data_IF_600340859290
#
_entry.id   IF_600340859290
#
_cell.length_a   1.000
_cell.length_b   1.000
_cell.length_c   1.000
_cell.angle_alpha   90.00
_cell.angle_beta   90.00
_cell.angle_gamma   90.00
#
_symmetry.space_group_name_H-M   'P 1'
#
loop_
_entity.id
_entity.type
_entity.pdbx_description
1 polymer ?
#
# COMPACT_ATOMS: atom_id res chain seq x y z
N UNK A 1 -36.59 5.06 -14.92
CA UNK A 1 -35.43 6.29 -14.58
C UNK A 1 -35.39 6.62 -12.92
N UNK A 2 -34.50 6.31 -12.39
CA UNK A 2 -34.24 6.52 -10.94
C UNK A 2 -32.75 6.69 -10.72
N UNK A 3 -32.70 7.93 -10.28
CA UNK A 3 -31.46 8.75 -10.63
C UNK A 3 -30.07 7.73 -9.56
N UNK A 4 -28.91 7.62 -10.12
CA UNK A 4 -28.01 7.19 -9.35
C UNK A 4 -27.37 8.24 -8.77
N UNK A 5 -28.28 9.01 -7.10
CA UNK A 5 -27.32 9.44 -7.16
C UNK A 5 -27.25 9.33 -4.99
N UNK A 6 -26.96 8.22 -5.13
CA UNK A 6 -27.04 7.99 -3.06
C UNK A 6 -25.63 7.54 -3.44
N UNK A 7 -24.12 7.84 -2.40
CA UNK A 7 -24.31 7.91 -1.03
C UNK A 7 -22.37 8.46 -0.92
N UNK A 8 -22.68 9.25 -0.63
CA UNK A 8 -21.52 10.05 0.11
C UNK A 8 -22.28 10.38 1.78
N UNK A 9 -21.69 9.50 2.33
CA UNK A 9 -21.78 9.20 3.58
C UNK A 9 -21.02 10.49 4.62
N UNK A 10 -21.08 11.39 4.80
CA UNK A 10 -20.55 12.40 6.04
C UNK A 10 -20.70 12.27 7.37
N UNK A 11 -19.55 11.44 8.07
CA UNK A 11 -19.72 11.42 9.42
C UNK A 11 -18.12 12.73 9.92
N UNK A 12 -18.40 13.40 10.73
CA UNK A 12 -17.44 14.28 11.16
C UNK A 12 -16.87 13.21 12.29
N UNK A 13 -15.84 12.79 12.68
CA UNK A 13 -15.37 12.51 13.99
C UNK A 13 -14.99 13.81 14.93
N UNK A 14 -15.11 13.54 16.09
CA UNK A 14 -15.11 14.48 17.38
C UNK A 14 -13.79 14.21 17.76
N UNK A 15 -12.77 15.03 18.38
CA UNK A 15 -11.73 15.16 19.05
C UNK A 15 -10.92 14.52 19.33
N UNK A 16 -10.01 15.22 19.38
CA UNK A 16 -8.49 14.63 19.49
C UNK A 16 -8.52 14.12 20.48
N UNK A 17 -7.50 12.55 21.24
CA UNK A 17 -6.66 12.53 22.14
C UNK A 17 -5.28 13.32 21.99
N UNK A 18 -4.70 14.11 23.03
CA UNK A 18 -3.42 14.21 23.21
C UNK A 18 -2.53 13.34 23.77
N UNK A 19 -1.30 13.07 22.35
CA UNK A 19 -0.37 12.09 22.83
C UNK A 19 0.40 11.70 21.77
N UNK A 20 1.08 12.88 21.14
CA UNK A 20 2.32 12.40 20.16
C UNK A 20 3.35 11.55 20.72
N UNK A 21 3.74 10.55 20.90
CA UNK A 21 5.00 10.18 20.67
C UNK A 21 5.16 9.79 19.66
N UNK A 22 6.71 9.71 19.43
CA UNK A 22 7.98 9.49 18.30
C UNK A 22 7.34 9.09 16.83
N UNK A 23 7.75 9.45 16.05
CA UNK A 23 7.69 8.63 14.81
C UNK A 23 8.55 7.00 14.96
N UNK A 24 7.63 5.89 15.01
CA UNK A 24 8.62 4.70 15.06
C UNK A 24 8.53 4.31 13.61
N UNK A 25 9.83 3.72 13.50
CA UNK A 25 9.70 3.29 12.14
C UNK A 25 8.79 2.13 11.88
N UNK A 26 8.25 2.06 10.95
CA UNK A 26 6.79 1.72 10.41
C UNK A 26 6.97 0.58 10.11
N UNK A 27 7.80 -0.63 10.63
CA UNK A 27 7.76 -1.92 10.02
C UNK A 27 6.60 -2.93 10.38
N UNK A 28 5.40 -2.42 9.65
CA UNK A 28 4.40 -3.20 9.67
C UNK A 28 4.76 -4.75 9.44
N UNK A 29 4.23 -6.13 10.19
CA UNK A 29 4.53 -7.40 9.76
C UNK A 29 4.33 -7.88 8.41
N UNK A 30 5.62 -8.36 7.64
CA UNK A 30 5.90 -8.87 6.68
C UNK A 30 5.29 -10.49 7.34
N UNK A 31 4.52 -10.95 7.32
CA UNK A 31 4.39 -12.44 8.03
C UNK A 31 4.71 -13.06 6.56
N UNK A 32 5.91 -13.59 7.06
CA UNK A 32 6.93 -14.95 6.58
C UNK A 32 7.03 -15.03 5.00
N UNK A 33 7.26 -13.83 4.92
CA UNK A 33 7.92 -13.74 3.23
C UNK A 33 8.99 -14.68 3.15
N UNK A 34 9.30 -14.98 1.98
CA UNK A 34 10.66 -15.93 1.57
C UNK A 34 11.95 -14.92 2.03
N UNK A 35 13.19 -15.44 2.26
CA UNK A 35 14.47 -14.41 2.16
C UNK A 35 14.49 -13.69 0.70
N UNK A 36 14.20 -14.17 -0.13
CA UNK A 36 14.10 -13.22 -1.56
C UNK A 36 12.87 -12.59 -1.46
N UNK A 37 11.93 -12.41 -1.72
CA UNK A 37 10.75 -11.64 -1.20
C UNK A 37 11.27 -10.49 -0.03
N UNK A 38 11.31 -10.78 0.96
CA UNK A 38 12.02 -10.24 1.64
C UNK A 38 13.38 -8.88 1.32
N UNK A 39 13.99 -9.47 0.86
CA UNK A 39 15.07 -8.75 -0.18
C UNK A 39 14.31 -7.72 -1.07
N UNK A 40 13.74 -7.84 -2.17
CA UNK A 40 12.84 -7.26 -2.73
C UNK A 40 11.79 -6.25 -1.65
N UNK A 41 11.49 -6.62 -1.01
CA UNK A 41 10.53 -5.24 0.17
C UNK A 41 11.40 -4.28 0.83
N UNK A 42 13.17 -4.80 1.54
CA UNK A 42 13.95 -4.28 1.61
C UNK A 42 14.29 -2.97 0.50
N UNK A 43 14.24 -3.28 -0.90
CA UNK A 43 14.44 -2.61 -1.92
C UNK A 43 13.41 -1.54 -2.19
N UNK A 44 12.01 -2.44 -2.11
CA UNK A 44 11.11 -1.42 -2.24
C UNK A 44 10.85 -0.35 -1.63
N UNK A 45 11.68 -0.72 -0.18
CA UNK A 45 11.41 0.44 1.10
C UNK A 45 12.26 1.35 1.21
N UNK A 46 13.30 1.13 0.10
CA UNK A 46 14.31 2.63 -0.27
C UNK A 46 13.84 3.24 -0.75
N UNK A 47 13.12 2.87 -2.07
CA UNK A 47 12.15 3.92 -3.05
C UNK A 47 10.93 4.64 -2.20
N UNK A 48 10.74 4.10 -0.99
CA UNK A 48 9.22 4.76 -0.49
C UNK A 48 8.00 3.80 -1.07
N UNK A 49 8.22 2.34 -1.32
CA UNK A 49 7.48 1.64 -2.25
C UNK A 49 6.77 2.02 -3.55
N UNK A 50 7.33 2.63 -4.45
CA UNK A 50 7.26 3.51 -5.43
C UNK A 50 7.61 2.19 -5.96
N UNK A 51 6.76 1.35 -6.85
CA UNK A 51 6.78 -0.08 -7.40
C UNK A 51 7.41 0.06 -8.84
N UNK A 52 7.16 1.11 -9.35
CA UNK A 52 7.63 1.27 -10.91
C UNK A 52 9.32 1.24 -10.53
N UNK A 53 9.49 2.59 -9.84
CA UNK A 53 11.21 2.67 -9.55
C UNK A 53 11.79 1.40 -9.31
N UNK A 54 11.13 0.77 -7.85
CA UNK A 54 11.62 -0.15 -7.94
C UNK A 54 11.77 -1.31 -8.84
N UNK A 55 11.03 -1.62 -9.70
CA UNK A 55 10.96 -2.97 -10.32
C UNK A 55 12.25 -2.40 -11.64
N UNK A 56 11.61 -1.11 -12.07
CA UNK A 56 13.33 -0.70 -13.14
C UNK A 56 14.44 -0.95 -12.39
N UNK A 57 14.84 0.15 -11.62
CA UNK A 57 15.95 -0.39 -10.27
C UNK A 57 16.88 -1.92 -10.69
N UNK A 58 15.43 -3.08 -10.11
CA UNK A 58 16.11 -4.03 -9.85
C UNK A 58 16.50 -4.73 -11.27
N UNK A 59 15.68 -4.47 -12.23
CA UNK A 59 15.68 -4.79 -13.73
C UNK A 59 17.01 -4.76 -14.38
N UNK A 60 17.06 -3.36 -14.34
CA UNK A 60 18.40 -3.14 -14.77
C UNK A 60 20.31 -3.16 -14.19
N UNK A 61 19.71 -3.63 -12.68
CA UNK A 61 20.54 -4.72 -11.69
C UNK A 61 21.02 -5.71 -12.37
N UNK A 62 19.86 -6.73 -12.95
CA UNK A 62 20.32 -7.65 -13.74
C UNK A 62 20.92 -7.36 -14.72
N UNK A 63 22.22 -8.93 -14.97
CA UNK A 63 23.02 -8.62 -16.11
C UNK A 63 21.80 -9.38 -17.28
N UNK A 64 22.17 -8.52 -18.55
CA UNK A 64 21.51 -9.52 -19.39
C UNK A 64 19.72 -8.39 -19.88
N UNK A 65 19.58 -9.42 -20.91
CA UNK A 65 17.72 -9.37 -20.83
C UNK A 65 16.49 -9.95 -19.46
N UNK A 66 17.47 -10.33 -18.56
CA UNK A 66 16.55 -10.64 -17.41
C UNK A 66 16.20 -9.33 -16.67
N UNK A 67 14.89 -10.14 -15.56
CA UNK A 67 14.18 -8.90 -15.30
C UNK A 67 13.54 -9.86 -13.55
N UNK A 68 12.96 -8.42 -12.87
CA UNK A 68 12.20 -9.20 -11.70
C UNK A 68 11.04 -10.61 -11.52
N UNK A 69 10.68 -10.13 -12.98
CA UNK A 69 9.65 -11.40 -13.62
C UNK A 69 9.97 -11.81 -14.44
N UNK A 70 11.10 -12.12 -15.00
CA UNK A 70 11.83 -12.99 -16.13
C UNK A 70 11.73 -13.86 -16.06
N UNK A 71 10.85 -15.18 -16.59
CA UNK A 71 11.35 -16.77 -16.17
C UNK A 71 12.66 -17.34 -15.96
N UNK A 72 13.49 -16.82 -16.92
CA UNK A 72 15.29 -16.51 -17.42
C UNK A 72 15.71 -16.46 -16.19
N UNK A 73 15.69 -15.82 -15.24
CA UNK A 73 16.35 -14.59 -14.48
C UNK A 73 16.66 -15.75 -13.17
N UNK A 74 17.48 -16.61 -12.91
CA UNK A 74 18.09 -17.64 -11.79
C UNK A 74 17.66 -16.54 -10.46
N UNK A 75 17.02 -17.38 -9.54
CA UNK A 75 16.78 -16.87 -8.12
C UNK A 75 18.40 -16.65 -7.68
N UNK A 76 19.54 -17.19 -7.96
CA UNK A 76 21.07 -16.55 -7.31
C UNK A 76 21.11 -15.49 -8.01
N UNK A 77 21.06 -14.95 -9.92
CA UNK A 77 21.07 -14.14 -9.93
C UNK A 77 20.22 -12.26 -9.71
N UNK A 78 19.33 -12.83 -9.29
CA UNK A 78 18.44 -11.59 -8.62
C UNK A 78 18.50 -11.38 -7.16
N UNK A 79 19.09 -12.12 -6.78
CA UNK A 79 19.30 -12.22 -5.38
C UNK A 79 20.70 -11.71 -4.97
N UNK A 80 21.71 -11.50 -6.08
CA UNK A 80 23.02 -10.59 -6.31
C UNK A 80 22.44 -9.14 -6.88
N UNK A 81 21.70 -9.08 -7.48
CA UNK A 81 21.12 -7.73 -7.81
C UNK A 81 20.75 -7.17 -7.11
N UNK A 82 19.82 -7.81 -5.69
CA UNK A 82 19.45 -7.20 -4.69
C UNK A 82 19.91 -6.99 -3.83
N UNK A 83 21.06 -7.72 -3.54
CA UNK A 83 22.16 -7.57 -2.31
C UNK A 83 23.17 -6.37 -3.06
N UNK A 84 23.47 -5.53 -4.43
CA UNK A 84 24.12 -4.80 -4.80
C UNK A 84 23.50 -3.62 -4.41
N UNK A 85 22.09 -3.82 -5.01
CA UNK A 85 20.70 -2.47 -4.95
C UNK A 85 20.71 -2.08 -3.54
N UNK A 86 20.41 -2.88 -2.26
CA UNK A 86 20.74 -2.28 -0.95
C UNK A 86 22.20 -2.05 -0.55
N UNK A 87 23.22 -2.48 -1.30
CA UNK A 87 24.72 -1.80 -1.04
C UNK A 87 24.73 -0.31 -1.46
N UNK A 88 23.66 0.00 -2.22
CA UNK A 88 23.80 1.26 -2.99
C UNK A 88 22.55 2.27 -2.12
N UNK A 89 22.59 3.60 -2.58
CA UNK A 89 22.00 4.39 -2.31
C UNK A 89 21.18 4.74 -2.87
N UNK A 90 19.66 4.08 -3.14
CA UNK A 90 18.62 4.13 -3.91
C UNK A 90 18.20 5.58 -3.75
N UNK A 91 18.06 6.78 -4.53
CA UNK A 91 17.25 7.66 -4.38
C UNK A 91 15.78 7.21 -4.52
N UNK A 92 14.53 7.75 -3.38
CA UNK A 92 13.63 7.88 -3.78
C UNK A 92 13.44 9.13 -4.91
N UNK A 93 12.10 8.67 -5.79
CA UNK A 93 11.68 9.50 -6.99
C UNK A 93 11.14 10.99 -6.12
N UNK A 94 11.56 12.14 -6.56
CA UNK A 94 11.57 13.09 -6.46
C UNK A 94 9.40 13.41 -6.90
N UNK A 95 9.07 14.17 -5.80
CA UNK A 95 7.51 14.41 -6.03
C UNK A 95 7.46 15.45 -6.63
N UNK A 96 6.83 15.81 -7.37
CA UNK A 96 5.88 17.52 -7.54
C UNK A 96 5.22 17.93 -6.51
N UNK A 97 5.64 18.50 -5.82
CA UNK A 97 4.37 19.54 -4.90
C UNK A 97 3.03 19.82 -5.27
N UNK A 98 1.86 18.92 -4.92
CA UNK A 98 0.81 18.82 -4.98
C UNK A 98 0.13 20.48 -5.35
N UNK A 99 -0.82 20.67 -6.21
CA UNK A 99 -1.45 21.58 -5.95
C UNK A 99 -2.46 22.09 -5.12
N UNK A 100 -2.52 21.84 -3.88
CA UNK A 100 -3.37 22.00 -3.14
C UNK A 100 -3.49 20.56 -1.70
N UNK A 101 -4.82 20.89 -1.31
CA UNK A 101 -4.80 20.16 0.38
C UNK A 101 -5.59 19.24 0.52
N UNK A 102 -5.99 18.79 -1.18
CA UNK A 102 -6.75 17.54 -1.03
C UNK A 102 -6.07 16.42 -2.06
N UNK A 103 -6.36 15.51 -1.35
CA UNK A 103 -6.26 14.32 -2.27
C UNK A 103 -6.87 13.22 -2.36
N UNK A 104 -6.76 12.09 -3.18
CA UNK A 104 -7.57 11.02 -3.60
C UNK A 104 -6.75 9.77 -3.44
N UNK A 105 -7.04 8.87 -2.71
CA UNK A 105 -6.14 7.33 -2.13
C UNK A 105 -7.21 6.54 -2.67
N UNK A 106 -6.37 5.90 -3.81
CA UNK A 106 -6.98 4.26 -4.04
C UNK A 106 -5.94 3.49 -3.37
N UNK A 107 -7.26 2.14 -2.76
CA UNK A 107 -6.15 1.30 -2.01
C UNK A 107 -6.56 -0.37 -2.51
N UNK A 108 -6.15 -1.38 -2.79
CA UNK A 108 -6.56 -2.10 -2.96
C UNK A 108 -5.59 -3.80 -2.31
N UNK A 109 -5.95 -4.22 -1.80
CA UNK A 109 -5.60 -5.95 -1.36
C UNK A 109 -5.75 -6.80 -2.36
N UNK A 110 -4.65 -7.99 -2.98
CA UNK A 110 -4.61 -8.80 -3.29
C UNK A 110 -4.51 -10.46 -2.79
N UNK A 111 -5.23 -11.28 -2.93
CA UNK A 111 -4.49 -12.45 -1.98
C UNK A 111 -4.51 -13.55 -3.16
N UNK A 112 -3.31 -14.44 -3.23
CA UNK A 112 -3.38 -15.60 -4.25
C UNK A 112 -3.88 -16.64 -3.72
N UNK A 113 -5.57 -16.85 -3.27
CA UNK A 113 -5.76 -17.85 -2.12
C UNK A 113 -5.75 -16.93 -0.88
N UNK A 114 -6.56 -17.58 -0.23
CA UNK A 114 -7.06 -17.18 0.92
C UNK A 114 -6.85 -18.36 2.70
N UNK A 115 -6.24 -18.61 3.22
CA UNK A 115 -4.43 -17.26 3.19
C UNK A 115 -3.57 -18.01 1.90
N UNK A 116 -3.18 -16.65 1.25
CA UNK A 116 -1.88 -17.30 0.12
C UNK A 116 -0.72 -15.85 0.17
N UNK A 117 0.26 -15.55 -0.63
CA UNK A 117 1.04 -14.75 -1.28
C UNK A 117 0.04 -14.18 -1.69
N UNK A 118 0.01 -12.60 -0.68
CA UNK A 118 -0.91 -11.24 -0.89
C UNK A 118 0.52 -10.06 -1.36
N UNK A 119 0.15 -9.16 -1.71
CA UNK A 119 0.38 -7.85 -1.82
C UNK A 119 -1.08 -6.73 -1.83
N UNK A 120 -0.43 -5.76 -1.33
CA UNK A 120 -1.01 -4.18 -1.30
C UNK A 120 -0.74 -3.52 -2.32
N UNK A 121 -1.46 -2.52 -3.16
CA UNK A 121 -1.50 -1.33 -3.54
C UNK A 121 -1.99 -0.26 -2.66
N UNK A 122 -1.40 1.11 -3.46
CA UNK A 122 -2.16 1.62 -3.17
C UNK A 122 -1.70 3.39 -4.49
N UNK A 123 -2.46 4.32 -4.58
CA UNK A 123 -2.47 5.43 -5.46
C UNK A 123 -2.81 6.48 -5.29
N UNK A 124 -1.95 7.80 -4.83
CA UNK A 124 -2.30 8.78 -4.41
C UNK A 124 -2.22 9.53 -5.52
N UNK A 125 -3.47 10.45 -5.55
CA UNK A 125 -3.90 11.47 -6.41
C UNK A 125 -3.75 12.90 -5.75
N UNK A 126 -3.30 13.88 -6.43
CA UNK A 126 -4.11 15.37 -5.82
C UNK A 126 -5.36 15.55 -6.03
N UNK A 127 -5.70 17.04 -6.27
CA UNK A 127 -7.04 17.31 -6.32
C UNK A 127 -7.93 17.33 -8.30
N UNK A 128 -6.71 17.68 -8.76
CA UNK A 128 -6.79 17.67 -10.52
C UNK A 128 -7.02 15.84 -10.76
N UNK A 129 -6.80 15.10 -9.94
CA UNK A 129 -6.76 13.99 -10.65
C UNK A 129 -5.45 13.17 -11.43
N UNK A 130 -3.96 14.10 -10.61
CA UNK A 130 -2.59 13.99 -11.24
C UNK A 130 -2.15 12.75 -10.62
N UNK A 131 -1.23 11.94 -11.08
CA UNK A 131 -0.47 10.27 -9.89
C UNK A 131 0.07 11.33 -9.68
N UNK A 132 0.72 10.94 -7.94
CA UNK A 132 1.47 11.18 -7.27
C UNK A 132 2.47 10.58 -6.48
N UNK A 133 2.18 9.58 -6.67
CA UNK A 133 2.47 8.41 -5.95
C UNK A 133 2.02 6.95 -6.50
N UNK A 134 2.80 5.75 -6.71
CA UNK A 134 2.41 4.52 -7.14
C UNK A 134 2.85 3.22 -6.37
N UNK A 135 2.12 2.74 -5.32
CA UNK A 135 2.89 2.17 -4.62
C UNK A 135 2.13 0.42 -4.50
N UNK A 136 3.63 -0.28 -3.86
CA UNK A 136 3.03 -1.49 -3.69
C UNK A 136 3.90 -2.21 -3.01
N UNK A 137 3.62 -3.21 -2.41
CA UNK A 137 4.55 -4.21 -1.60
C UNK A 137 3.90 -5.92 -1.51
N UNK A 138 4.92 -6.27 -1.34
CA UNK A 138 4.59 -7.86 -0.87
C UNK A 138 3.79 -7.64 0.92
N UNK A 139 2.92 -8.43 1.52
CA UNK A 139 2.05 -8.58 2.89
C UNK A 139 2.17 -9.59 3.50
N UNK A 140 2.90 -10.93 2.63
CA UNK A 140 2.56 -12.27 3.11
C UNK A 140 2.97 -13.02 2.38
N UNK A 141 3.40 -14.40 2.77
CA UNK A 141 3.40 -15.33 1.74
C UNK A 141 2.16 -16.44 1.86
N UNK A 142 1.18 -15.98 3.17
CA UNK A 142 -0.06 -16.63 3.90
C UNK A 142 -0.82 -15.75 4.31
N UNK A 143 -0.69 -14.33 3.92
CA UNK A 143 -1.88 -13.69 4.49
C UNK A 143 -2.83 -13.75 4.17
N UNK A 144 -4.54 -13.01 4.67
CA UNK A 144 -5.42 -13.14 3.55
C UNK A 144 -5.88 -11.92 3.55
N UNK A 145 -6.74 -12.01 2.90
CA UNK A 145 -7.31 -11.07 1.86
C UNK A 145 -7.42 -9.58 2.93
N UNK A 146 -8.43 -9.66 3.59
CA UNK A 146 -8.46 -8.55 4.86
C UNK A 146 -7.43 -7.90 5.05
N UNK A 147 -6.66 -8.73 5.14
CA UNK A 147 -4.79 -8.21 5.86
C UNK A 147 -4.09 -7.54 4.79
N UNK A 148 -4.40 -8.04 3.14
CA UNK A 148 -3.57 -7.32 2.30
C UNK A 148 -4.78 -5.92 2.49
N UNK A 149 -5.35 -6.46 2.32
CA UNK A 149 -6.76 -4.81 2.37
C UNK A 149 -6.16 -3.63 3.36
N UNK A 150 -5.90 -4.43 4.86
CA UNK A 150 -5.65 -3.20 5.65
C UNK A 150 -3.89 -2.67 5.28
N UNK A 151 -3.26 -3.73 5.01
CA UNK A 151 -1.81 -3.24 4.47
C UNK A 151 -1.68 -2.10 3.40
N UNK A 152 -2.77 -2.29 2.31
CA UNK A 152 -3.13 -1.42 1.39
C UNK A 152 -3.48 0.30 1.71
N UNK A 153 -4.19 0.21 2.53
CA UNK A 153 -4.94 1.62 3.03
C UNK A 153 -3.84 2.23 4.08
N UNK A 154 -3.08 0.91 5.15
CA UNK A 154 -1.99 1.55 5.85
C UNK A 154 -0.70 2.17 4.88
N UNK A 155 0.00 1.32 4.06
CA UNK A 155 0.55 1.74 3.16
C UNK A 155 0.67 3.37 2.37
N UNK A 156 -0.87 3.51 1.66
CA UNK A 156 -1.31 4.54 1.33
C UNK A 156 -1.21 5.76 2.25
N UNK A 157 -1.51 5.60 3.23
CA UNK A 157 -2.09 6.69 4.62
C UNK A 157 -0.45 7.32 5.09
N UNK A 158 0.46 6.01 5.08
CA UNK A 158 1.70 6.44 5.81
C UNK A 158 2.29 7.35 5.15
N UNK A 159 2.41 7.49 3.72
CA UNK A 159 3.04 7.93 2.54
C UNK A 159 2.39 9.21 2.61
N UNK A 160 1.06 9.21 2.17
CA UNK A 160 0.30 10.79 2.45
C UNK A 160 0.79 11.39 3.63
N UNK A 161 0.52 11.38 4.84
CA UNK A 161 1.03 11.60 6.00
C UNK A 161 2.21 12.37 5.86
N UNK A 162 3.13 11.02 5.35
CA UNK A 162 4.60 11.43 6.07
C UNK A 162 5.17 12.53 5.10
N UNK A 163 4.67 12.98 3.35
CA UNK A 163 5.09 13.16 2.81
C UNK A 163 4.34 14.83 2.28
N UNK A 164 2.87 14.76 2.39
CA UNK A 164 2.00 15.81 1.91
C UNK A 164 1.33 16.80 2.78
N UNK A 165 1.17 16.56 3.93
CA UNK A 165 0.54 17.14 5.05
C UNK A 165 -1.00 17.67 5.00
N UNK A 166 -1.95 15.99 4.29
CA UNK A 166 -2.96 16.68 3.78
C UNK A 166 -4.31 16.86 4.90
N UNK A 167 -5.17 17.78 4.17
CA UNK A 167 -6.14 18.64 4.63
C UNK A 167 -7.52 17.90 4.74
N UNK A 168 -7.57 17.24 3.50
CA UNK A 168 -8.51 16.78 2.89
C UNK A 168 -8.46 15.57 2.44
N UNK A 169 -9.06 14.30 2.30
CA UNK A 169 -8.55 12.88 1.80
C UNK A 169 -9.61 12.62 0.93
N UNK A 170 -10.18 11.70 0.28
CA UNK A 170 -11.11 11.25 -0.17
C UNK A 170 -10.25 9.01 -0.45
N UNK A 171 -10.72 8.44 0.46
CA UNK A 171 -10.16 7.07 0.56
C UNK A 171 -11.28 6.45 -0.26
N UNK A 172 -10.66 5.70 -1.64
CA UNK A 172 -11.12 4.93 -2.82
C UNK A 172 -10.96 3.08 -2.25
N UNK A 173 -12.13 2.62 -2.09
CA UNK A 173 -12.13 1.37 -1.63
C UNK A 173 -12.55 0.54 -1.70
N UNK A 174 -12.86 -0.98 -1.99
CA UNK A 174 -13.87 -2.06 -2.30
C UNK A 174 -14.11 -2.91 -0.95
N UNK A 175 -13.54 -2.70 0.21
CA UNK A 175 -13.60 -3.57 1.09
C UNK A 175 -14.28 -2.82 2.07
N UNK A 176 -16.00 -3.54 2.24
CA UNK A 176 -16.79 -3.37 3.12
C UNK A 176 -16.48 -3.82 4.39
N UNK A 177 -15.61 -4.94 4.78
CA UNK A 177 -14.77 -4.99 6.32
C UNK A 177 -13.96 -3.88 6.83
N UNK A 178 -13.49 -3.65 5.37
CA UNK A 178 -12.23 -2.08 6.12
C UNK A 178 -12.81 -0.82 6.68
N UNK A 179 -14.24 -0.62 5.33
CA UNK A 179 -14.91 0.23 6.25
C UNK A 179 -15.66 0.67 7.14
N UNK A 180 -16.30 -0.62 7.80
CA UNK A 180 -17.29 -1.12 8.63
C UNK A 180 -16.26 -0.88 9.63
N UNK A 181 -15.23 -1.47 10.20
CA UNK A 181 -14.64 -1.14 11.27
C UNK A 181 -13.03 0.00 11.36
N UNK A 182 -12.88 0.35 10.02
CA UNK A 182 -12.47 1.80 10.22
C UNK A 182 -13.16 3.39 10.48
N UNK A 183 -14.60 3.16 9.53
CA UNK A 183 -15.57 4.12 9.72
C UNK A 183 -16.86 3.67 10.19
N UNK A 184 -16.85 2.64 10.91
CA UNK A 184 -18.26 2.14 11.12
C UNK A 184 -17.81 2.17 12.85
N UNK A 185 -16.56 2.30 13.37
CA UNK A 185 -16.30 1.85 14.58
C UNK A 185 -16.07 0.99 15.24
N UNK A 186 -16.59 -0.28 14.43
CA UNK A 186 -15.81 -1.46 14.95
C UNK A 186 -14.91 -1.62 15.27
N UNK A 187 -14.34 -2.75 16.28
CA UNK A 187 -13.40 -3.58 16.42
C UNK A 187 -13.23 -4.20 15.20
N UNK A 188 -11.49 -4.56 15.26
CA UNK A 188 -11.60 -5.50 14.32
C UNK A 188 -11.52 -7.25 13.94
N UNK A 189 -12.45 -7.94 13.74
CA UNK A 189 -12.57 -9.11 14.21
C UNK A 189 -11.90 -9.85 13.40
N UNK A 190 -10.54 -9.70 12.56
CA UNK A 190 -10.00 -10.79 11.81
C UNK A 190 -8.74 -11.09 12.74
N UNK A 191 -8.17 -11.71 12.97
CA UNK A 191 -6.99 -12.14 13.99
C UNK A 191 -6.15 -11.43 13.24
N UNK A 192 -4.81 -10.75 13.65
CA UNK A 192 -3.39 -10.41 13.21
C UNK A 192 -3.53 -8.95 12.47
N UNK A 193 -4.79 -8.38 12.40
CA UNK A 193 -4.85 -6.83 11.49
C UNK A 193 -4.97 -5.97 12.34
N UNK A 194 -4.37 -6.11 13.76
CA UNK A 194 -4.71 -5.00 14.55
C UNK A 194 -3.82 -4.31 14.79
N UNK A 195 -2.42 -4.63 14.19
CA UNK A 195 -0.90 -3.41 13.80
C UNK A 195 -1.46 -2.46 12.55
N UNK A 196 -2.07 -2.96 11.68
CA UNK A 196 -2.54 -2.52 10.76
C UNK A 196 -3.93 -1.57 10.89
N UNK A 197 -4.46 -1.68 12.26
CA UNK A 197 -6.10 -0.76 12.17
C UNK A 197 -5.23 0.28 12.81
N UNK A 198 -4.83 0.13 13.94
CA UNK A 198 -4.19 0.78 14.93
C UNK A 198 -3.10 2.10 14.11
N UNK A 199 -2.67 1.40 13.61
CA UNK A 199 -1.63 2.51 11.88
C UNK A 199 -2.14 2.95 11.44
N UNK A 200 -3.36 2.35 11.05
CA UNK A 200 -4.89 3.24 9.70
C UNK A 200 -5.25 4.52 10.77
N UNK A 201 -5.87 4.09 12.13
CA UNK A 201 -6.25 4.85 13.06
C UNK A 201 -5.14 6.14 13.72
N UNK A 202 -4.05 5.82 13.65
CA UNK A 202 -3.27 7.00 13.98
C UNK A 202 -2.84 7.99 12.80
N UNK A 203 -2.71 7.40 11.81
CA UNK A 203 -2.43 8.45 10.31
C UNK A 203 -3.91 8.90 10.01
N UNK A 204 -5.20 8.64 10.39
CA UNK A 204 -6.39 9.22 10.05
C UNK A 204 -6.87 10.47 10.78
N UNK A 205 -5.97 9.93 12.32
CA UNK A 205 -6.25 11.10 13.07
C UNK A 205 -5.49 12.31 12.72
N UNK A 206 -4.30 12.30 11.98
CA UNK A 206 -3.70 13.58 11.17
C UNK A 206 -4.34 13.90 10.37
N UNK A 207 -5.21 13.51 9.76
CA UNK A 207 -6.27 14.01 8.29
C UNK A 207 -6.92 14.87 9.23
N UNK A 208 -7.70 16.35 9.20
CA UNK A 208 -8.60 16.86 9.74
C UNK A 208 -9.91 16.28 9.33
N UNK A 209 -9.84 16.54 7.78
CA UNK A 209 -10.66 15.80 7.33
C UNK A 209 -10.56 14.34 6.39
N UNK A 210 -11.33 13.99 6.68
CA UNK A 210 -11.25 12.13 5.72
C UNK A 210 -12.80 11.70 5.81
N UNK A 211 -13.05 10.98 4.02
CA UNK A 211 -13.77 10.73 3.82
C UNK A 211 -13.82 9.19 3.18
N UNK A 212 -14.40 8.06 2.86
CA UNK A 212 -14.37 7.52 1.89
C UNK A 212 -15.69 7.14 0.35
N UNK A 213 -15.14 6.61 0.06
CA UNK A 213 -15.95 6.12 -1.19
C UNK A 213 -15.74 4.39 -1.44
N UNK A 214 -17.02 3.89 -1.40
CA UNK A 214 -16.75 2.57 -1.38
C UNK A 214 -17.19 2.09 -3.15
N UNK A 215 -15.80 1.06 -3.64
CA UNK A 215 -16.02 0.99 -4.86
C UNK A 215 -16.67 0.15 -5.22
N UNK A 216 -17.17 -0.24 -6.78
CA UNK A 216 -17.97 -1.42 -6.67
C UNK A 216 -17.09 -2.11 -7.90
N UNK A 217 -17.40 -3.69 -7.92
CA UNK A 217 -16.63 -4.77 -8.05
C UNK A 217 -16.09 -4.40 -9.79
N UNK A 218 -17.06 -3.22 -10.37
CA UNK A 218 -17.15 -2.90 -12.00
C UNK A 218 -16.18 -1.47 -11.72
N UNK A 219 -15.57 -1.25 -10.66
CA UNK A 219 -15.44 0.52 -11.29
C UNK A 219 -13.49 0.28 -10.84
N UNK A 220 -13.36 0.94 -12.09
CA UNK A 220 -12.12 0.98 -12.31
C UNK A 220 -10.61 1.36 -10.66
N UNK A 221 -9.92 -0.20 -10.18
CA UNK A 221 -9.14 0.62 -8.85
C UNK A 221 -7.77 1.08 -9.42
N UNK A 222 -7.18 1.68 -9.56
CA UNK A 222 -5.62 1.52 -10.31
C UNK A 222 -4.56 1.04 -9.06
N UNK A 223 -5.29 0.53 -8.25
CA UNK A 223 -4.51 0.08 -7.19
C UNK A 223 -3.91 -1.37 -7.37
N UNK A 224 -5.55 -1.97 -7.62
CA UNK A 224 -5.38 -3.34 -8.04
C UNK A 224 -4.32 -4.12 -8.68
N UNK A 225 -3.40 -3.64 -9.70
CA UNK A 225 -2.13 -3.41 -10.72
C UNK A 225 -0.98 -3.96 -9.97
N UNK A 226 -1.16 -2.75 -8.51
CA UNK A 226 0.04 -2.86 -7.72
C UNK A 226 -0.39 -4.01 -6.69
N UNK A 227 -1.04 -3.63 -5.96
CA UNK A 227 -1.74 -4.94 -5.03
C UNK A 227 -1.30 -6.82 -5.72
N UNK A 228 -1.33 -6.60 -6.82
CA UNK A 228 -1.15 -8.14 -8.08
C UNK A 228 0.28 -8.05 -7.84
N UNK A 229 1.54 -7.11 -8.44
CA UNK A 229 2.09 -6.89 -8.14
C UNK A 229 3.07 -7.59 -6.97
N UNK A 230 2.49 -6.96 -6.06
CA UNK A 230 2.76 -6.90 -4.24
C UNK A 230 2.82 -8.71 -4.23
N UNK A 231 1.42 -9.23 -4.30
CA UNK A 231 1.05 -10.62 -4.30
C UNK A 231 2.27 -11.79 -4.77
N UNK A 232 2.57 -10.93 -6.38
CA UNK A 232 3.59 -11.84 -7.24
C UNK A 232 5.26 -11.98 -6.19
N UNK A 233 5.67 -10.79 -5.68
CA UNK A 233 6.60 -10.81 -5.35
C UNK A 233 6.72 -11.73 -4.07
N UNK A 234 5.84 -11.77 -3.42
CA UNK A 234 4.95 -12.90 -2.13
C UNK A 234 4.96 -14.27 -2.47
N UNK A 235 5.09 -14.59 -3.45
CA UNK A 235 5.13 -15.81 -4.13
C UNK A 235 6.54 -16.17 -4.50
N UNK A 236 7.62 -14.81 -4.51
CA UNK A 236 8.72 -16.01 -4.35
C UNK A 236 9.57 -16.51 -3.89
N UNK A 237 9.89 -17.44 -4.54
CA UNK A 237 10.83 -19.06 -3.23
C UNK A 237 9.86 -19.76 -3.21
N UNK A 238 10.40 -21.15 -2.05
CA UNK A 238 9.88 -22.00 -1.25
C UNK A 238 9.30 -21.37 -0.28
N UNK A 239 8.00 -21.13 -0.04
CA UNK A 239 7.38 -20.55 1.36
C UNK A 239 7.45 -21.33 2.43
#
# INVERSE_FOLDING_TARGET
>A
MRSADERVQKRAWGTRPKGAGGVSDNHLPSEHLSPLAKLVDKVLAQVGYEMVAATDAIDDAIPGYGGLFDPTTTSGELQRALEQLLASDLSRPATSDPAGERFVLYVDGSSRGNPGPAGAGAVIMDAEEDVLARLGRPVGSRAGNNTAEYAALQLGLSELVTRYEPHRLEVRIDSMTVIQDVWGGDDPTEPGVEPYSEAVAAALASVPNHEYTHLADSDPNPADALATVGADIAAFGPG
#
